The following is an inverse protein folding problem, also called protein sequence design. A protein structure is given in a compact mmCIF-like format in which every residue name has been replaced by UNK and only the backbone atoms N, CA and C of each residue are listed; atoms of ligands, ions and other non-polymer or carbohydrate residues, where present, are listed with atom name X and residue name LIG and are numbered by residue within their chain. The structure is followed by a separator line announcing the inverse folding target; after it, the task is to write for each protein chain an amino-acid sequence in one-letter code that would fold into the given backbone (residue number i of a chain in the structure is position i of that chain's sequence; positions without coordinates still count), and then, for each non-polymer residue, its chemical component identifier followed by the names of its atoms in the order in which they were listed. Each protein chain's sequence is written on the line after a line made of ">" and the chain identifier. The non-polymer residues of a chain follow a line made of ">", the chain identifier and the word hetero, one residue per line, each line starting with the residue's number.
data_IF_609533751666
#
_entry.id   IF_609533751666
#
_cell.length_a   1.000
_cell.length_b   1.000
_cell.length_c   1.000
_cell.angle_alpha   90.00
_cell.angle_beta   90.00
_cell.angle_gamma   90.00
#
_symmetry.space_group_name_H-M   'P 1'
#
loop_
_entity.id
_entity.type
_entity.pdbx_description
1 polymer ?
#
# COMPACT_ATOMS: atom_id res chain seq x y z
N UNK A 1 55.96 18.86 0.04
CA UNK A 1 55.52 17.59 0.29
C UNK A 1 53.83 17.34 1.17
N UNK A 2 54.01 17.36 2.32
CA UNK A 2 53.31 17.54 3.51
C UNK A 2 51.90 18.00 2.66
N UNK A 3 51.68 18.96 2.35
CA UNK A 3 50.26 19.62 2.33
C UNK A 3 49.67 19.12 0.88
N UNK A 4 50.83 18.58 0.36
CA UNK A 4 50.61 17.83 -1.44
C UNK A 4 49.52 16.46 -1.08
N UNK A 5 50.31 15.39 -0.02
CA UNK A 5 49.96 14.27 0.55
C UNK A 5 48.71 14.00 1.06
N UNK A 6 48.47 15.22 2.17
CA UNK A 6 47.26 16.02 2.68
C UNK A 6 46.18 16.39 1.77
N UNK A 7 46.34 17.28 0.50
CA UNK A 7 45.06 17.28 -0.56
C UNK A 7 44.89 15.95 -1.07
N UNK A 8 45.84 14.83 -1.55
CA UNK A 8 45.78 13.84 -2.05
C UNK A 8 44.75 12.74 -1.55
N UNK A 9 45.05 12.58 -0.38
CA UNK A 9 44.38 11.53 1.03
C UNK A 9 42.82 12.39 0.70
N UNK A 10 42.72 13.59 1.23
CA UNK A 10 41.44 14.32 1.20
C UNK A 10 40.76 14.41 0.14
N UNK A 11 41.55 14.45 -1.35
CA UNK A 11 40.67 14.34 -2.89
C UNK A 11 39.84 13.09 -2.56
N UNK A 12 40.56 11.98 -2.38
CA UNK A 12 40.01 10.57 -2.01
C UNK A 12 38.65 10.04 -1.09
N UNK A 13 38.98 10.85 0.08
CA UNK A 13 38.12 10.89 0.57
C UNK A 13 36.78 11.61 0.12
N UNK A 14 36.78 12.59 -0.60
CA UNK A 14 35.59 13.08 -1.16
C UNK A 14 34.63 12.52 -1.99
N UNK A 15 35.87 11.54 -3.03
CA UNK A 15 35.14 11.09 -4.57
C UNK A 15 34.63 10.05 -3.50
N UNK A 16 34.85 9.40 -2.93
CA UNK A 16 33.91 8.03 -1.78
C UNK A 16 32.55 8.92 -1.23
N UNK A 17 32.55 9.95 -1.02
CA UNK A 17 32.03 10.49 -0.21
C UNK A 17 30.63 11.15 -1.79
N UNK A 18 31.20 11.37 -2.61
CA UNK A 18 30.22 12.01 -3.68
C UNK A 18 29.42 10.49 -4.34
N UNK A 19 30.41 9.70 -4.30
CA UNK A 19 29.80 8.42 -4.85
C UNK A 19 29.04 8.00 -3.85
N UNK A 20 28.38 7.99 -2.43
CA UNK A 20 27.92 7.51 -1.92
C UNK A 20 26.53 8.65 -1.87
N UNK A 21 26.80 10.07 -1.82
CA UNK A 21 25.72 11.13 -2.03
C UNK A 21 25.00 10.60 -3.09
N UNK A 22 25.42 10.29 -4.59
CA UNK A 22 24.81 9.98 -5.54
C UNK A 22 24.32 8.74 -5.87
N UNK A 23 24.97 7.79 -4.79
CA UNK A 23 23.70 6.42 -4.69
C UNK A 23 22.68 6.69 -4.17
N UNK A 24 22.82 7.46 -3.00
CA UNK A 24 21.78 8.28 -1.78
C UNK A 24 20.48 8.82 -2.72
N UNK A 25 20.87 9.48 -3.30
CA UNK A 25 20.13 10.66 -4.61
C UNK A 25 19.52 9.78 -5.54
N UNK A 26 19.78 8.85 -6.20
CA UNK A 26 19.96 7.98 -6.82
C UNK A 26 18.73 7.12 -6.11
N UNK A 27 18.72 6.22 -4.89
CA UNK A 27 17.89 5.75 -4.30
C UNK A 27 16.37 6.25 -3.64
N UNK A 28 16.64 7.76 -3.66
CA UNK A 28 16.21 8.69 -3.15
C UNK A 28 15.00 8.94 -4.41
N UNK A 29 15.62 9.31 -5.44
CA UNK A 29 14.68 9.08 -6.58
C UNK A 29 13.72 7.97 -6.93
N UNK A 30 14.11 6.81 -7.12
CA UNK A 30 13.57 5.70 -6.76
C UNK A 30 12.30 5.38 -6.07
N UNK A 31 12.44 5.63 -4.44
CA UNK A 31 11.55 5.43 -3.68
C UNK A 31 10.68 6.62 -3.89
N UNK A 32 10.79 7.98 -4.33
CA UNK A 32 9.86 9.11 -4.75
C UNK A 32 9.21 8.57 -6.00
N UNK A 33 9.62 8.05 -6.91
CA UNK A 33 8.48 7.53 -8.07
C UNK A 33 7.92 6.45 -7.94
N UNK A 34 8.69 5.82 -6.98
CA UNK A 34 7.28 4.56 -7.14
C UNK A 34 6.52 4.76 -5.74
N UNK A 35 6.87 6.29 -4.80
CA UNK A 35 6.10 6.25 -3.96
C UNK A 35 4.55 7.55 -4.75
N UNK A 36 5.02 7.44 -5.79
CA UNK A 36 4.08 8.33 -6.89
C UNK A 36 3.08 7.08 -7.33
N UNK A 37 3.81 5.96 -8.21
CA UNK A 37 2.63 5.01 -8.71
C UNK A 37 1.81 4.15 -7.44
N UNK A 38 2.46 4.27 -6.03
CA UNK A 38 1.82 3.74 -4.91
C UNK A 38 0.80 4.42 -4.81
N UNK A 39 0.87 5.65 -4.77
CA UNK A 39 -0.17 6.72 -4.19
C UNK A 39 -1.24 7.22 -5.38
N UNK A 40 -0.67 6.57 -7.08
CA UNK A 40 -1.75 6.40 -7.73
C UNK A 40 -2.76 5.41 -7.85
N UNK A 41 -2.39 3.88 -7.67
CA UNK A 41 -2.71 3.06 -7.52
C UNK A 41 -3.55 3.03 -5.94
N UNK A 42 -3.26 3.39 -4.89
CA UNK A 42 -3.94 3.91 -3.92
C UNK A 42 -5.03 4.96 -4.06
N UNK A 43 -4.84 5.65 -5.05
CA UNK A 43 -6.13 6.88 -5.76
C UNK A 43 -7.23 5.97 -6.52
N UNK A 44 -6.67 5.10 -7.29
CA UNK A 44 -7.67 4.33 -7.93
C UNK A 44 -8.86 3.14 -7.43
N UNK A 45 -7.99 3.01 -6.23
CA UNK A 45 -8.52 1.85 -5.02
C UNK A 45 -9.98 2.86 -4.17
N UNK A 46 -9.31 4.23 -3.56
CA UNK A 46 -10.45 4.61 -3.38
C UNK A 46 -11.59 5.81 -4.19
N UNK A 47 -11.23 5.39 -5.59
CA UNK A 47 -12.21 5.85 -6.55
C UNK A 47 -13.05 4.41 -6.90
N UNK A 48 -12.74 3.54 -7.00
CA UNK A 48 -13.70 1.99 -7.18
C UNK A 48 -14.47 2.31 -6.00
N UNK A 49 -13.74 2.46 -4.69
CA UNK A 49 -14.58 2.53 -3.65
C UNK A 49 -15.77 3.62 -3.32
N UNK A 50 -15.50 4.62 -4.06
CA UNK A 50 -16.68 6.01 -3.99
C UNK A 50 -17.54 5.77 -5.43
N UNK A 51 -17.29 5.37 -5.92
CA UNK A 51 -18.40 4.88 -7.06
C UNK A 51 -18.96 3.83 -6.71
N UNK A 52 -18.33 2.55 -5.82
CA UNK A 52 -19.53 1.71 -5.21
C UNK A 52 -20.65 2.27 -4.17
N UNK A 53 -19.83 3.36 -2.94
CA UNK A 53 -20.55 4.02 -2.33
C UNK A 53 -21.73 5.04 -2.50
N UNK A 54 -21.43 5.22 -3.77
CA UNK A 54 -22.52 6.05 -4.74
C UNK A 54 -23.66 5.42 -5.11
N UNK A 55 -23.21 3.97 -5.50
CA UNK A 55 -24.52 3.42 -6.27
C UNK A 55 -25.15 2.90 -4.99
N UNK A 56 -24.12 2.21 -4.27
CA UNK A 56 -25.35 1.71 -2.98
C UNK A 56 -26.21 2.51 -2.18
N UNK A 57 -25.88 3.96 -2.01
CA UNK A 57 -26.69 4.81 -1.46
C UNK A 57 -27.72 5.15 -2.46
N UNK A 58 -27.43 5.40 -3.92
CA UNK A 58 -28.76 6.00 -4.88
C UNK A 58 -29.33 4.62 -4.87
N UNK A 59 -29.43 3.02 -4.75
CA UNK A 59 -30.29 2.41 -4.40
C UNK A 59 -30.29 1.29 -3.48
N UNK A 60 -31.43 1.74 -2.32
CA UNK A 60 -31.18 0.91 -1.49
C UNK A 60 -31.44 -1.13 -1.28
N UNK A 61 -31.15 -1.38 -2.43
CA UNK A 61 -31.71 -2.85 -3.27
C UNK A 61 -30.27 -2.79 -3.95
N UNK A 62 -29.60 -2.18 -4.35
CA UNK A 62 -27.77 -2.74 -4.90
C UNK A 62 -27.78 -3.78 -4.04
N UNK A 63 -27.29 -3.62 -2.87
CA UNK A 63 -26.20 -4.41 -1.92
C UNK A 63 -27.46 -5.65 -1.66
N UNK A 64 -28.63 -5.99 -2.15
CA UNK A 64 -29.15 -7.00 -2.06
C UNK A 64 -29.45 -7.55 -3.11
N UNK A 65 -29.37 -6.80 -4.64
CA UNK A 65 -29.07 -7.13 -6.30
C UNK A 65 -27.82 -8.07 -6.09
N UNK A 66 -26.34 -7.73 -5.60
CA UNK A 66 -25.05 -7.52 -4.99
C UNK A 66 -24.94 -9.18 -4.45
N UNK A 67 -26.09 -9.22 -3.71
CA UNK A 67 -25.87 -10.42 -3.18
C UNK A 67 -27.07 -11.53 -3.65
N UNK A 68 -28.09 -11.46 -4.69
CA UNK A 68 -28.80 -12.19 -5.24
C UNK A 68 -28.62 -12.87 -6.54
N UNK A 69 -27.75 -11.42 -7.17
CA UNK A 69 -27.76 -11.45 -8.89
C UNK A 69 -27.11 -11.78 -9.69
N UNK A 70 -25.72 -11.90 -8.93
CA UNK A 70 -24.24 -11.75 -10.05
C UNK A 70 -24.52 -13.16 -10.32
N UNK A 71 -24.53 -13.40 -11.28
CA UNK A 71 -24.27 -14.92 -12.29
C UNK A 71 -22.40 -14.48 -12.57
N UNK A 72 -22.14 -13.04 -12.98
CA UNK A 72 -20.91 -13.23 -13.15
C UNK A 72 -19.74 -11.94 -11.89
N UNK A 73 -19.42 -13.27 -11.42
CA UNK A 73 -18.36 -12.68 -10.36
C UNK A 73 -17.49 -11.88 -11.30
N UNK A 74 -17.11 -11.50 -12.17
CA UNK A 74 -16.10 -10.81 -12.87
C UNK A 74 -16.50 -9.35 -12.91
N UNK A 75 -17.95 -9.19 -13.02
CA UNK A 75 -18.65 -7.61 -12.79
C UNK A 75 -18.27 -7.06 -11.20
N UNK A 76 -18.40 -7.64 -10.17
CA UNK A 76 -18.52 -7.50 -8.72
C UNK A 76 -16.86 -7.29 -8.67
N UNK A 77 -16.11 -8.15 -9.38
CA UNK A 77 -14.99 -7.76 -9.12
C UNK A 77 -13.73 -6.94 -10.02
N UNK A 78 -15.06 -5.42 -11.15
CA UNK A 78 -14.87 -4.55 -11.18
C UNK A 78 -14.52 -3.38 -10.19
N UNK A 79 -15.97 -3.96 -9.33
CA UNK A 79 -16.41 -2.57 -8.31
C UNK A 79 -15.09 -2.74 -6.91
N UNK A 80 -14.84 -3.80 -6.81
CA UNK A 80 -13.97 -4.24 -5.62
C UNK A 80 -13.18 -5.49 -5.28
N UNK A 81 -11.86 -5.61 -5.64
CA UNK A 81 -10.87 -6.21 -5.64
C UNK A 81 -10.60 -7.43 -4.54
N UNK A 82 -10.53 -5.99 -3.82
CA UNK A 82 -9.96 -6.11 -2.37
C UNK A 82 -11.47 -6.90 -1.43
N UNK A 83 -12.63 -7.03 -1.72
CA UNK A 83 -13.61 -7.33 -0.97
C UNK A 83 -13.75 -9.45 -1.21
N UNK A 84 -12.38 -10.00 -1.11
CA UNK A 84 -12.07 -11.54 -1.44
C UNK A 84 -12.82 -12.02 -1.08
N UNK A 85 -13.33 -11.90 0.81
CA UNK A 85 -13.97 -12.93 1.47
C UNK A 85 -15.24 -12.56 1.57
N UNK A 86 -16.01 -11.43 0.95
CA UNK A 86 -17.54 -11.30 0.51
C UNK A 86 -17.52 -12.31 -0.92
N UNK A 87 -16.67 -12.27 -1.92
CA UNK A 87 -16.43 -12.78 -3.03
C UNK A 87 -16.77 -14.44 -3.04
N UNK A 88 -15.73 -14.93 -1.81
CA UNK A 88 -15.65 -16.44 -1.71
C UNK A 88 -16.82 -16.75 -1.24
N UNK A 89 -17.81 -15.60 -0.57
CA UNK A 89 -19.06 -15.92 -0.11
C UNK A 89 -20.40 -16.21 -0.87
N UNK A 90 -20.38 -15.18 -2.05
CA UNK A 90 -21.30 -15.21 -3.09
C UNK A 90 -20.92 -16.45 -3.96
N UNK A 91 -19.71 -16.47 -4.45
CA UNK A 91 -19.54 -17.66 -5.51
C UNK A 91 -20.14 -19.06 -4.97
N UNK A 92 -20.24 -19.25 -3.55
CA UNK A 92 -20.92 -20.84 -2.73
C UNK A 92 -22.35 -20.68 -3.47
N UNK A 93 -22.43 -21.35 -4.70
CA UNK A 93 -23.78 -21.68 -5.08
C UNK A 93 -25.03 -21.84 -3.76
N UNK A 94 -26.36 -21.67 -3.91
CA UNK A 94 -27.38 -21.92 -2.93
C UNK A 94 -27.80 -23.04 -3.07
N UNK A 95 -27.90 -23.91 -1.57
CA UNK A 95 -28.18 -25.32 -1.58
C UNK A 95 -30.12 -24.97 -2.12
N UNK A 96 -29.97 -25.35 -3.40
CA UNK A 96 -31.81 -25.78 -3.91
C UNK A 96 -32.58 -27.16 -3.04
N UNK A 97 -32.32 -27.68 -1.93
CA UNK A 97 -32.73 -29.27 -2.22
C UNK A 97 -34.33 -28.07 -1.38
N UNK A 98 -34.30 -27.78 -0.58
CA UNK A 98 -35.75 -27.21 0.20
C UNK A 98 -36.93 -26.33 -1.18
N UNK A 99 -36.16 -25.85 -2.43
CA UNK A 99 -36.77 -24.88 -3.43
C UNK A 99 -37.61 -26.19 -4.66
N UNK A 100 -36.45 -27.33 -4.67
CA UNK A 100 -37.03 -28.40 -5.24
C UNK A 100 -37.67 -29.67 -4.72
N UNK A 101 -37.74 -29.49 -3.45
CA UNK A 101 -38.94 -30.24 -2.87
C UNK A 101 -40.42 -29.75 -2.84
N UNK A 102 -39.73 -28.26 -2.91
CA UNK A 102 -41.23 -27.17 -2.51
C UNK A 102 -41.82 -27.00 -4.13
N UNK A 103 -41.44 -27.11 -4.91
CA UNK A 103 -41.48 -27.04 -6.08
C UNK A 103 -42.32 -28.94 -6.61
N UNK A 104 -41.86 -29.58 -6.44
CA UNK A 104 -42.41 -30.92 -6.20
C UNK A 104 -43.43 -30.69 -5.64
N UNK A 105 -43.43 -29.97 -4.29
CA UNK A 105 -44.83 -30.53 -3.61
C UNK A 105 -46.30 -29.55 -4.20
N UNK A 106 -45.63 -28.58 -4.49
CA UNK A 106 -46.74 -27.33 -5.67
C UNK A 106 -47.23 -28.01 -6.68
N UNK A 107 -46.63 -28.68 -7.44
CA UNK A 107 -46.64 -29.35 -8.95
C UNK A 107 -47.50 -30.88 -8.88
N UNK A 108 -47.57 -31.32 -7.77
CA UNK A 108 -48.28 -32.76 -7.03
C UNK A 108 -49.42 -32.50 -7.03
N UNK A 109 -50.48 -33.09 -8.09
CA UNK A 109 -52.29 -32.86 -8.39
C UNK A 109 -52.67 -33.26 -7.05
N UNK A 110 -51.89 -34.28 -6.36
CA UNK A 110 -52.70 -35.13 -4.90
C UNK A 110 -52.31 -33.85 -3.85
N UNK A 111 -51.71 -33.42 -3.68
CA UNK A 111 -51.50 -32.37 -2.64
C UNK A 111 -52.50 -31.06 -3.08
N UNK A 112 -53.28 -30.69 -4.30
CA UNK A 112 -53.88 -29.66 -4.43
C UNK A 112 -54.83 -29.42 -3.10
N UNK A 113 -55.45 -30.28 -2.63
CA UNK A 113 -55.90 -29.81 -1.27
C UNK A 113 -55.60 -29.04 -0.14
N UNK A 114 -54.26 -29.43 0.12
CA UNK A 114 -53.61 -28.75 1.03
C UNK A 114 -52.64 -27.77 0.79
N UNK A 115 -52.12 -27.25 -0.47
CA UNK A 115 -51.14 -26.80 -1.33
C UNK A 115 -51.19 -26.51 -3.18
N UNK A 116 -51.61 -25.41 -3.36
CA UNK A 116 -52.29 -25.14 -4.73
C UNK A 116 -51.22 -24.21 -5.69
N UNK A 117 -51.20 -24.16 -6.92
CA UNK A 117 -50.73 -23.60 -7.95
C UNK A 117 -51.71 -22.48 -8.05
N UNK A 118 -52.05 -21.14 -8.30
CA UNK A 118 -52.39 -20.40 -8.61
C UNK A 118 -53.42 -20.34 -10.38
N UNK A 119 -54.10 -20.01 -10.70
CA UNK A 119 -54.37 -19.79 -12.26
C UNK A 119 -53.30 -19.83 -12.87
N UNK A 120 -52.71 -18.57 -12.71
CA UNK A 120 -51.70 -18.42 -13.72
C UNK A 120 -50.38 -19.13 -13.62
N UNK A 121 -50.10 -19.90 -12.77
CA UNK A 121 -48.88 -20.54 -12.33
C UNK A 121 -47.56 -19.52 -11.66
N UNK A 122 -47.95 -18.07 -11.00
CA UNK A 122 -47.04 -17.56 -10.74
C UNK A 122 -46.76 -17.45 -9.67
N UNK A 123 -47.94 -17.91 -8.42
CA UNK A 123 -48.25 -18.09 -7.16
C UNK A 123 -48.74 -19.64 -6.88
N UNK A 124 -48.91 -19.65 -5.45
CA UNK A 124 -49.41 -20.72 -4.94
C UNK A 124 -50.19 -20.23 -3.24
N UNK A 125 -51.18 -21.30 -3.37
CA UNK A 125 -51.87 -20.78 -1.99
C UNK A 125 -51.37 -22.16 -1.09
N UNK A 126 -51.86 -21.82 0.15
CA UNK A 126 -51.60 -22.59 1.32
C UNK A 126 -52.95 -22.73 1.81
N UNK A 127 -53.97 -24.07 1.20
CA UNK A 127 -54.99 -24.52 1.79
C UNK A 127 -55.50 -24.24 2.81
N UNK A 128 -54.59 -25.71 3.00
CA UNK A 128 -54.81 -26.43 4.81
C UNK A 128 -53.98 -25.90 5.29
N UNK A 129 -53.63 -25.66 6.39
CA UNK A 129 -52.28 -25.53 7.38
C UNK A 129 -52.07 -26.25 8.72
N UNK A 130 -53.11 -27.18 8.92
CA UNK A 130 -53.37 -28.24 9.53
C UNK A 130 -52.65 -29.54 8.88
N UNK A 131 -53.08 -29.90 7.63
CA UNK A 131 -52.52 -30.75 6.92
C UNK A 131 -51.15 -30.53 6.38
N UNK A 132 -50.82 -29.66 6.41
CA UNK A 132 -49.55 -28.73 5.83
C UNK A 132 -48.51 -29.29 6.32
N UNK A 133 -48.86 -29.35 7.99
CA UNK A 133 -47.85 -29.61 9.43
C UNK A 133 -46.89 -30.93 8.94
N UNK A 134 -48.03 -32.06 8.54
CA UNK A 134 -47.75 -33.36 8.73
C UNK A 134 -46.73 -33.73 7.40
N UNK A 135 -47.50 -33.13 6.08
CA UNK A 135 -47.32 -33.39 5.14
C UNK A 135 -45.77 -32.60 4.85
N UNK A 136 -45.17 -31.14 5.13
CA UNK A 136 -43.96 -30.89 5.59
C UNK A 136 -42.97 -31.29 6.07
N UNK A 137 -43.73 -31.96 7.52
CA UNK A 137 -42.76 -32.94 8.31
C UNK A 137 -42.38 -34.15 7.67
N UNK A 138 -43.07 -35.17 6.67
CA UNK A 138 -42.85 -36.53 6.19
C UNK A 138 -42.19 -36.04 5.01
N UNK A 139 -42.68 -34.80 3.89
CA UNK A 139 -41.70 -35.06 2.37
C UNK A 139 -40.44 -33.64 2.60
N UNK A 140 -40.65 -32.85 3.35
CA UNK A 140 -39.68 -31.84 3.51
C UNK A 140 -38.42 -32.11 4.57
N UNK A 141 -38.52 -32.69 5.74
CA UNK A 141 -37.71 -33.32 7.10
C UNK A 141 -37.40 -31.90 7.58
N UNK A 142 -38.64 -31.26 7.95
CA UNK A 142 -38.94 -30.03 8.57
C UNK A 142 -39.75 -29.36 9.51
N UNK A 143 -40.00 -29.07 10.57
CA UNK A 143 -41.52 -28.57 11.28
C UNK A 143 -41.65 -27.45 10.25
N UNK A 144 -43.07 -27.20 10.53
CA UNK A 144 -44.13 -26.04 9.90
C UNK A 144 -43.26 -24.31 10.14
N UNK A 145 -43.08 -24.46 11.37
CA UNK A 145 -42.11 -23.00 11.48
C UNK A 145 -40.78 -22.39 10.42
N UNK A 146 -40.07 -24.18 10.20
CA UNK A 146 -39.25 -23.78 9.83
C UNK A 146 -39.38 -23.66 8.14
N UNK A 147 -40.64 -24.09 7.74
CA UNK A 147 -41.51 -24.14 6.17
C UNK A 147 -41.42 -22.72 6.12
N UNK A 148 -42.23 -21.64 7.06
CA UNK A 148 -42.35 -20.52 6.59
C UNK A 148 -41.08 -19.58 6.73
N UNK A 149 -40.21 -20.04 7.57
CA UNK A 149 -38.86 -19.37 7.70
C UNK A 149 -38.56 -19.30 6.12
N UNK A 150 -37.80 -21.44 5.69
CA UNK A 150 -37.66 -21.47 4.72
C UNK A 150 -37.83 -20.77 3.20
N UNK A 151 -39.22 -20.27 3.27
CA UNK A 151 -39.50 -19.27 2.38
C UNK A 151 -39.14 -18.18 2.12
N UNK A 152 -39.53 -17.63 3.50
CA UNK A 152 -38.96 -15.57 3.31
C UNK A 152 -37.15 -15.79 3.72
N UNK A 153 -36.67 -17.15 3.52
CA UNK A 153 -34.80 -17.69 3.66
C UNK A 153 -34.81 -17.71 1.96
N UNK A 154 -35.50 -18.03 0.99
CA UNK A 154 -35.29 -18.07 -0.09
C UNK A 154 -36.69 -16.86 -0.93
N UNK A 155 -36.75 -16.04 0.12
CA UNK A 155 -37.35 -14.48 -0.97
C UNK A 155 -38.75 -14.82 -0.90
N UNK A 156 -39.73 -15.93 -0.65
CA UNK A 156 -40.70 -15.76 -1.52
C UNK A 156 -41.86 -14.77 -1.06
N UNK A 157 -42.68 -13.92 -1.43
CA UNK A 157 -43.43 -12.83 -0.65
C UNK A 157 -44.94 -13.00 -0.39
N UNK A 158 -45.21 -13.06 0.82
CA UNK A 158 -46.63 -13.25 1.15
C UNK A 158 -47.58 -12.37 0.52
N UNK A 159 -48.24 -12.59 -0.72
CA UNK A 159 -48.87 -11.81 -1.26
C UNK A 159 -50.42 -11.42 -0.79
N UNK A 160 -51.25 -12.47 -0.35
CA UNK A 160 -52.61 -12.05 0.53
C UNK A 160 -51.86 -13.16 1.85
N UNK A 161 -52.59 -12.25 3.13
CA UNK A 161 -52.37 -13.69 4.39
C UNK A 161 -53.56 -13.91 4.42
N UNK A 162 -54.45 -13.15 3.93
CA UNK A 162 -56.01 -14.37 4.17
C UNK A 162 -56.45 -15.74 3.64
N UNK A 163 -55.68 -15.37 2.19
CA UNK A 163 -55.70 -16.38 1.09
C UNK A 163 -54.36 -17.17 1.23
N UNK A 164 -53.42 -16.48 2.15
CA UNK A 164 -52.33 -17.56 2.35
C UNK A 164 -51.34 -17.98 1.53
N UNK A 165 -51.74 -16.84 0.23
CA UNK A 165 -51.29 -16.89 -1.23
C UNK A 165 -49.17 -16.25 -0.72
N UNK A 166 -48.36 -17.15 -1.58
CA UNK A 166 -46.81 -16.61 -1.87
C UNK A 166 -46.77 -16.93 -3.46
N UNK A 167 -45.91 -16.23 -3.49
CA UNK A 167 -45.02 -15.59 -4.91
C UNK A 167 -43.67 -15.61 -4.97
N UNK A 168 -42.80 -15.92 -5.62
CA UNK A 168 -41.66 -15.76 -6.37
C UNK A 168 -41.50 -15.79 -7.72
N UNK A 169 -39.90 -14.78 -8.18
CA UNK A 169 -40.24 -14.40 -9.82
C UNK A 169 -40.26 -15.86 -10.55
N UNK A 170 -39.01 -16.12 -10.09
CA UNK A 170 -38.31 -17.50 -10.47
C UNK A 170 -39.15 -18.67 -10.18
N UNK A 171 -40.23 -18.82 -9.63
CA UNK A 171 -40.75 -20.01 -9.09
C UNK A 171 -42.40 -20.24 -9.46
N UNK A 172 -42.55 -20.45 -11.10
CA UNK A 172 -43.08 -20.76 -11.94
C UNK A 172 -43.92 -22.28 -11.95
N UNK A 173 -44.82 -22.58 -12.37
CA UNK A 173 -45.41 -24.14 -12.34
C UNK A 173 -44.60 -24.72 -13.80
N UNK A 174 -44.50 -24.24 -15.01
CA UNK A 174 -43.99 -24.58 -16.19
C UNK A 174 -42.78 -24.30 -16.25
N UNK A 175 -42.24 -23.45 -15.57
CA UNK A 175 -40.61 -23.14 -15.82
C UNK A 175 -39.88 -23.66 -14.80
N UNK A 176 -39.78 -25.07 -14.28
CA UNK A 176 -38.46 -25.63 -13.52
C UNK A 176 -36.87 -25.00 -13.69
N UNK A 177 -37.22 -24.63 -14.75
CA UNK A 177 -35.62 -24.56 -15.11
C UNK A 177 -34.87 -22.87 -14.19
N UNK A 178 -36.30 -21.88 -13.81
CA UNK A 178 -35.84 -20.94 -13.81
C UNK A 178 -35.67 -20.87 -12.17
N UNK A 179 -36.04 -22.18 -11.27
CA UNK A 179 -35.39 -22.46 -9.90
C UNK A 179 -33.64 -22.29 -9.58
N UNK A 180 -33.19 -22.18 -10.25
CA UNK A 180 -31.37 -22.18 -10.63
C UNK A 180 -31.37 -20.52 -9.55
N UNK A 181 -32.31 -19.35 -10.23
CA UNK A 181 -32.18 -18.24 -10.34
C UNK A 181 -32.53 -18.06 -8.52
N UNK A 182 -33.12 -18.86 -8.17
CA UNK A 182 -33.79 -18.51 -6.74
C UNK A 182 -32.54 -18.79 -5.23
N UNK A 183 -32.11 -17.68 -4.82
CA UNK A 183 -31.01 -17.43 -3.84
C UNK A 183 -31.51 -17.15 -2.51
N UNK A 184 -30.44 -17.76 -1.54
CA UNK A 184 -30.72 -18.10 0.07
C UNK A 184 -30.16 -16.60 0.39
N UNK A 185 -31.46 -15.55 0.75
CA UNK A 185 -31.42 -14.79 1.61
C UNK A 185 -30.56 -14.65 2.83
N UNK A 186 -30.41 -15.53 3.46
CA UNK A 186 -29.39 -15.80 4.74
C UNK A 186 -28.54 -15.81 4.87
N UNK A 187 -27.41 -15.79 3.13
CA UNK A 187 -26.44 -15.09 3.30
C UNK A 187 -26.15 -13.54 3.34
N UNK A 188 -27.61 -12.87 3.07
CA UNK A 188 -27.53 -11.04 3.30
C UNK A 188 -26.57 -10.10 4.25
N UNK A 189 -27.45 -10.73 5.45
CA UNK A 189 -27.04 -9.92 6.93
C UNK A 189 -25.48 -10.20 7.02
N UNK A 190 -24.80 -11.58 6.34
CA UNK A 190 -23.28 -11.62 7.09
C UNK A 190 -22.63 -11.44 5.91
N UNK A 191 -23.47 -11.59 4.72
CA UNK A 191 -22.06 -10.92 3.63
C UNK A 191 -22.05 -9.02 4.06
N UNK A 192 -23.52 -8.67 4.06
CA UNK A 192 -23.35 -7.20 4.67
C UNK A 192 -22.28 -6.91 5.62
N UNK A 193 -22.37 -7.43 6.34
CA UNK A 193 -21.37 -7.09 7.23
C UNK A 193 -19.78 -7.58 7.01
N UNK A 194 -19.09 -8.75 6.56
CA UNK A 194 -18.45 -9.08 5.66
C UNK A 194 -17.52 -8.08 4.61
N UNK A 195 -18.44 -7.59 3.90
CA UNK A 195 -18.53 -6.34 2.99
C UNK A 195 -17.93 -5.04 3.80
N UNK A 196 -18.46 -5.13 5.00
CA UNK A 196 -18.55 -4.02 5.88
C UNK A 196 -16.71 -3.95 6.46
N UNK A 197 -16.30 -5.29 6.92
CA UNK A 197 -15.19 -5.35 7.29
C UNK A 197 -14.21 -5.59 6.29
N UNK A 198 -14.38 -6.35 5.50
CA UNK A 198 -13.45 -5.95 4.29
C UNK A 198 -13.01 -4.29 4.03
N UNK A 199 -14.10 -3.68 3.73
CA UNK A 199 -13.96 -1.93 3.95
C UNK A 199 -13.37 -1.58 4.75
N UNK A 200 -13.68 -1.30 5.53
CA UNK A 200 -12.75 -1.16 7.04
C UNK A 200 -12.02 -1.39 7.25
N UNK A 201 -11.18 -2.45 6.96
CA UNK A 201 -9.59 -3.27 7.10
C UNK A 201 -9.20 -2.35 5.84
N UNK A 202 -9.61 -2.27 4.62
CA UNK A 202 -8.56 -1.73 3.12
C UNK A 202 -8.34 0.03 3.65
N UNK A 203 -9.93 0.77 4.32
CA UNK A 203 -9.72 2.28 4.55
C UNK A 203 -8.65 2.13 5.73
N UNK A 204 -8.57 1.37 6.52
CA UNK A 204 -7.34 1.71 7.59
C UNK A 204 -6.06 1.21 6.90
N UNK A 205 -5.54 -0.19 6.03
CA UNK A 205 -4.62 0.10 5.31
C UNK A 205 -3.90 1.21 4.37
N UNK A 206 -4.95 2.05 3.42
CA UNK A 206 -4.74 3.43 2.58
C UNK A 206 -4.31 4.60 3.58
N UNK A 207 -4.72 4.72 4.42
CA UNK A 207 -5.08 5.84 5.74
C UNK A 207 -3.38 5.06 6.11
N UNK A 208 -2.97 4.50 6.90
CA UNK A 208 -2.01 3.40 7.33
C UNK A 208 -0.62 3.74 6.54
N UNK A 209 -0.77 4.02 5.27
CA UNK A 209 0.29 3.67 4.14
C UNK A 209 0.08 5.59 3.67
N UNK A 210 -0.74 6.15 3.70
CA UNK A 210 -0.45 7.80 3.51
C UNK A 210 -0.16 8.74 4.61
N UNK A 211 -0.41 8.12 5.92
CA UNK A 211 0.21 8.20 7.06
C UNK A 211 1.63 8.37 7.45
N UNK A 212 2.37 7.18 6.83
CA UNK A 212 4.06 7.00 6.76
C UNK A 212 4.44 7.40 5.50
N UNK A 213 3.62 8.11 4.56
CA UNK A 213 4.38 8.38 3.40
C UNK A 213 4.35 10.15 3.54
N UNK A 214 3.54 10.45 4.32
CA UNK A 214 4.13 12.23 4.69
C UNK A 214 4.94 12.02 5.79
N UNK A 215 5.47 11.03 6.46
CA UNK A 215 6.31 10.97 7.81
C UNK A 215 7.58 10.68 6.60
N UNK A 216 7.95 9.97 5.84
CA UNK A 216 9.24 9.71 4.66
C UNK A 216 9.29 11.05 4.23
N UNK A 217 8.01 11.71 3.84
CA UNK A 217 8.30 12.96 2.50
C UNK A 217 8.75 14.01 3.72
N UNK A 218 8.46 13.85 4.74
CA UNK A 218 8.98 15.42 5.91
C UNK A 218 10.67 15.14 5.72
N UNK A 219 10.55 14.10 6.63
CA UNK A 219 12.40 13.13 6.13
C UNK A 219 13.35 13.28 5.09
N UNK A 220 12.50 13.39 4.24
CA UNK A 220 13.30 13.30 2.82
C UNK A 220 13.82 14.89 2.48
N UNK A 221 12.31 15.66 2.62
CA UNK A 221 13.19 16.99 2.72
C UNK A 221 13.81 17.68 3.62
N UNK A 222 14.10 17.15 4.95
CA UNK A 222 14.56 17.68 5.89
C UNK A 222 16.09 17.16 5.45
N UNK A 223 16.68 15.91 5.25
CA UNK A 223 17.68 15.21 4.64
C UNK A 223 18.29 15.99 3.41
N UNK A 224 17.29 16.27 2.34
CA UNK A 224 17.59 16.54 1.07
C UNK A 224 18.10 18.34 1.45
N UNK A 225 17.21 18.81 2.00
CA UNK A 225 17.81 20.10 2.34
C UNK A 225 19.29 20.53 3.28
N UNK A 226 19.21 19.45 4.13
CA UNK A 226 20.88 19.37 4.99
C UNK A 226 21.85 19.04 3.56
N UNK A 227 21.61 18.05 2.86
CA UNK A 227 22.40 17.73 1.83
C UNK A 227 22.66 18.60 0.43
N UNK A 228 21.99 19.51 0.22
CA UNK A 228 21.92 20.58 -0.14
C UNK A 228 22.81 21.59 -0.12
N UNK A 229 22.62 22.04 1.51
CA UNK A 229 23.82 23.12 1.98
C UNK A 229 24.97 22.36 1.89
N UNK A 230 25.32 21.05 2.29
CA UNK A 230 26.82 20.30 2.20
C UNK A 230 27.51 19.95 1.23
N UNK A 231 26.78 20.31 0.21
CA UNK A 231 27.02 19.90 -1.22
C UNK A 231 27.50 21.75 -1.80
N UNK A 232 26.55 22.80 -1.37
CA UNK A 232 27.14 23.86 -1.79
C UNK A 232 28.35 24.32 -0.80
N UNK A 233 28.59 23.86 0.42
CA UNK A 233 29.33 24.53 1.25
C UNK A 233 30.76 23.74 0.15
N UNK A 234 31.14 22.71 0.18
CA UNK A 234 32.13 22.05 -0.57
C UNK A 234 32.20 22.41 -1.94
N UNK A 235 31.23 22.75 -3.05
CA UNK A 235 31.24 23.84 -3.69
C UNK A 235 32.01 24.76 -3.88
N UNK A 236 31.90 25.65 -2.57
CA UNK A 236 32.70 26.85 -2.51
C UNK A 236 34.02 26.61 -1.91
N UNK A 237 34.07 25.41 -1.13
CA UNK A 237 35.77 25.24 -0.92
C UNK A 237 36.92 24.60 -2.06
N UNK A 238 35.73 24.09 -3.42
CA UNK A 238 36.43 23.23 -4.22
C UNK A 238 37.00 24.89 -5.49
N UNK A 239 35.91 25.51 -5.45
CA UNK A 239 36.18 26.92 -6.05
C UNK A 239 37.71 27.69 -5.62
N UNK A 240 37.58 27.80 -4.38
CA UNK A 240 38.68 28.25 -3.66
C UNK A 240 40.03 27.86 -3.80
N UNK A 241 39.76 26.40 -3.58
CA UNK A 241 41.26 25.50 -3.80
C UNK A 241 41.36 25.46 -5.14
N UNK A 242 40.55 25.27 -6.27
CA UNK A 242 40.72 25.66 -7.76
C UNK A 242 41.47 26.98 -8.04
N UNK A 243 41.04 28.39 -7.58
CA UNK A 243 41.97 29.26 -7.25
C UNK A 243 43.21 29.43 -7.05
N UNK A 244 43.55 29.04 -5.74
CA UNK A 244 44.91 28.82 -4.88
C UNK A 244 45.34 28.11 -5.78
N UNK A 245 45.41 27.14 -6.52
CA UNK A 245 46.34 26.12 -7.85
C UNK A 245 46.14 27.05 -8.72
N UNK A 246 45.55 27.69 -9.03
CA UNK A 246 45.44 28.86 -10.68
C UNK A 246 46.72 30.18 -9.94
N UNK A 247 46.42 30.48 -8.74
CA UNK A 247 47.55 31.17 -8.34
C UNK A 247 49.15 30.61 -8.38
N UNK A 248 49.25 29.38 -7.88
CA UNK A 248 50.50 28.67 -7.32
C UNK A 248 50.97 28.67 -8.73
N UNK A 249 50.09 28.09 -10.05
CA UNK A 249 50.87 27.44 -11.02
C UNK A 249 50.62 28.98 -12.44
N UNK A 250 50.80 30.17 -11.97
CA UNK A 250 51.09 31.35 -12.20
C UNK A 250 52.13 32.22 -11.84
N UNK A 251 52.69 31.34 -10.42
CA UNK A 251 53.25 31.94 -9.80
C UNK A 251 54.72 31.18 -10.24
N UNK A 252 54.78 30.25 -10.27
CA UNK A 252 55.51 29.00 -11.19
C UNK A 252 56.48 29.46 -12.21
N UNK A 253 55.41 29.95 -13.13
CA UNK A 253 55.10 30.36 -14.24
C UNK A 253 56.54 31.86 -14.70
N UNK A 254 56.18 32.22 -13.53
CA UNK A 254 57.05 33.63 -13.14
C UNK A 254 58.22 33.81 -12.40
N UNK A 255 58.51 32.55 -12.11
CA UNK A 255 59.66 32.14 -11.65
C UNK A 255 60.57 31.43 -13.19
N UNK A 256 60.32 31.06 -14.06
CA UNK A 256 60.60 30.99 -15.50
C UNK A 256 61.55 31.73 -16.11
N UNK A 257 61.42 32.94 -15.91
CA UNK A 257 62.31 34.24 -16.50
C UNK A 257 62.60 35.27 -16.05
N UNK A 258 63.90 34.35 -15.22
CA UNK A 258 65.06 35.97 -14.25
C UNK A 258 65.84 37.06 -15.37
N UNK A 259 65.21 37.93 -15.36
CA UNK A 259 66.19 38.94 -15.78
C UNK A 259 67.48 38.81 -15.82
N UNK A 260 68.06 38.16 -16.82
CA UNK A 260 69.34 37.87 -16.69
C UNK A 260 70.24 39.22 -17.60
N UNK A 261 71.05 39.81 -17.12
CA UNK A 261 71.81 40.76 -18.37
C UNK A 261 72.94 39.79 -18.59
N UNK A 262 72.83 40.14 -19.92
CA UNK A 262 73.66 39.06 -21.19
C UNK A 262 75.37 39.14 -20.54
N UNK A 263 75.65 40.28 -20.07
CA UNK A 263 77.04 40.34 -19.78
C UNK A 263 77.58 39.15 -18.77
N UNK A 264 76.94 39.21 -17.39
CA UNK A 264 77.21 38.52 -16.72
C UNK A 264 77.25 36.66 -16.80
N UNK A 265 76.13 36.28 -17.81
CA UNK A 265 75.92 34.81 -18.18
C UNK A 265 76.80 34.71 -19.18
N UNK A 266 77.94 35.44 -19.86
CA UNK A 266 79.10 34.89 -20.72
C UNK A 266 80.27 34.54 -19.91
N UNK A 267 80.49 35.37 -18.70
CA UNK A 267 81.52 35.10 -17.98
C UNK A 267 81.83 33.77 -17.04
N UNK A 268 80.20 33.58 -17.03
CA UNK A 268 79.98 32.29 -15.70
C UNK A 268 80.00 30.96 -16.91
N UNK A 269 79.51 30.82 -17.54
CA UNK A 269 79.94 29.91 -19.10
C UNK A 269 81.33 29.64 -19.23
N UNK A 270 82.16 30.87 -19.25
CA UNK A 270 83.83 30.71 -19.33
C UNK A 270 84.47 29.85 -18.14
N UNK A 271 83.97 29.93 -17.35
CA UNK A 271 84.11 29.63 -15.60
C UNK A 271 83.67 27.88 -15.55
N UNK A 272 82.51 27.65 -16.20
CA UNK A 272 81.96 26.13 -15.84
C UNK A 272 82.91 24.96 -17.27
N UNK A 273 83.50 25.03 -17.80
CA UNK A 273 84.27 24.27 -18.49
C UNK A 273 85.47 23.62 -18.05
N UNK A 274 85.90 23.27 -16.67
CA UNK A 274 86.58 23.00 -16.48
C UNK A 274 86.71 22.40 -14.99
N UNK A 275 85.87 21.40 -14.16
CA UNK A 275 85.19 21.13 -12.96
C UNK A 275 83.92 19.94 -13.74
N UNK A 276 84.30 18.97 -13.59
CA UNK A 276 83.39 17.87 -13.72
C UNK A 276 82.95 17.23 -12.66
N UNK A 277 81.58 16.99 -12.02
CA UNK A 277 81.00 16.79 -10.90
C UNK A 277 79.70 17.95 -10.35
N UNK A 278 78.64 17.16 -10.43
CA UNK A 278 77.59 17.72 -9.66
C UNK A 278 76.75 18.97 -9.68
N UNK A 279 75.71 18.28 -10.85
CA UNK A 279 74.34 19.19 -11.30
C UNK A 279 73.58 17.94 -11.59
N UNK A 280 73.17 17.17 -10.78
CA UNK A 280 71.72 16.50 -10.51
C UNK A 280 71.22 16.57 -9.38
N UNK A 281 70.02 17.27 -9.28
CA UNK A 281 68.80 18.02 -8.23
C UNK A 281 67.96 18.96 -8.57
N UNK A 282 67.97 19.91 -9.13
CA UNK A 282 67.65 21.01 -9.11
C UNK A 282 66.20 20.78 -10.45
N UNK A 283 66.62 19.91 -11.57
CA UNK A 283 65.78 19.69 -12.68
C UNK A 283 64.42 18.58 -12.35
N UNK A 284 65.09 17.58 -11.34
CA UNK A 284 63.82 16.43 -11.36
C UNK A 284 62.69 16.93 -10.43
N UNK A 285 62.62 17.42 -9.30
CA UNK A 285 62.10 18.44 -8.52
C UNK A 285 61.13 19.52 -8.84
N UNK A 286 62.01 20.20 -9.92
CA UNK A 286 60.89 21.22 -10.48
C UNK A 286 60.21 20.50 -11.35
N UNK A 287 60.18 19.38 -12.30
CA UNK A 287 59.56 18.70 -13.15
C UNK A 287 58.43 18.08 -12.31
N UNK A 288 58.60 17.58 -11.12
CA UNK A 288 57.64 16.81 -10.39
C UNK A 288 56.60 17.57 -9.85
N UNK A 289 57.23 19.05 -9.26
CA UNK A 289 55.94 20.16 -9.17
C UNK A 289 54.43 20.36 -10.04
N UNK A 290 55.49 20.31 -10.86
CA UNK A 290 54.48 20.74 -12.26
C UNK A 290 53.57 19.77 -12.54
N UNK A 291 54.00 18.67 -12.28
CA UNK A 291 52.83 17.26 -12.53
C UNK A 291 52.16 17.10 -11.94
N UNK A 292 52.56 17.61 -10.37
CA UNK A 292 51.18 17.26 -9.36
C UNK A 292 50.56 18.49 -9.32
N UNK A 293 50.72 19.34 -9.24
CA UNK A 293 49.70 20.84 -9.70
C UNK A 293 48.87 20.29 -10.95
N UNK A 294 49.11 20.08 -12.05
CA UNK A 294 48.10 19.48 -13.72
C UNK A 294 47.34 18.83 -12.37
N UNK A 295 47.71 16.95 -12.36
CA UNK A 295 46.75 15.96 -11.51
C UNK A 295 45.74 16.68 -10.62
N UNK A 296 46.22 17.27 -9.80
CA UNK A 296 45.31 18.05 -8.90
C UNK A 296 44.43 18.90 -9.31
N UNK A 297 44.59 19.38 -10.31
CA UNK A 297 43.55 20.65 -11.32
C UNK A 297 42.48 19.47 -12.16
N UNK A 298 43.10 18.76 -12.58
CA UNK A 298 42.56 17.48 -13.05
C UNK A 298 41.29 16.57 -12.31
N UNK A 299 42.09 16.34 -10.79
CA UNK A 299 41.12 15.98 -10.15
C UNK A 299 40.18 16.81 -9.55
N UNK A 300 40.04 18.07 -9.19
CA UNK A 300 39.49 19.06 -9.16
C UNK A 300 38.24 19.57 -9.95
N UNK A 301 38.79 19.35 -11.58
CA UNK A 301 38.15 19.43 -12.41
C UNK A 301 36.57 18.46 -12.38
N UNK A 302 37.38 17.10 -12.19
CA UNK A 302 36.65 15.62 -12.22
C UNK A 302 35.26 16.23 -11.30
N UNK A 303 36.19 16.12 -9.87
CA UNK A 303 34.80 16.43 -8.70
C UNK A 303 33.91 17.82 -9.00
N UNK A 304 34.41 18.47 -9.33
CA UNK A 304 33.66 19.94 -10.26
C UNK A 304 32.53 19.49 -10.97
N UNK A 305 32.58 18.31 -12.00
CA UNK A 305 31.59 17.97 -12.54
C UNK A 305 30.98 16.76 -11.86
N UNK A 306 31.11 15.81 -10.87
CA UNK A 306 30.30 15.35 -10.27
C UNK A 306 28.99 16.07 -8.92
N UNK A 307 29.74 17.13 -8.51
CA UNK A 307 29.04 18.05 -8.39
C UNK A 307 27.83 19.19 -9.01
N UNK A 308 28.39 19.18 -10.04
CA UNK A 308 27.14 19.76 -10.75
C UNK A 308 25.92 18.64 -11.40
N UNK A 309 26.25 17.09 -12.08
CA UNK A 309 25.52 16.32 -11.64
C UNK A 309 25.26 16.16 -10.83
N UNK A 310 25.17 16.15 -9.43
CA UNK A 310 24.08 15.94 -8.38
C UNK A 310 23.48 17.39 -7.84
N UNK A 311 23.65 18.48 -8.24
CA UNK A 311 22.92 19.57 -8.32
C UNK A 311 21.93 19.84 -9.45
N UNK A 312 22.04 19.27 -10.67
CA UNK A 312 21.19 18.55 -11.93
C UNK A 312 20.12 17.97 -11.58
N UNK A 313 20.38 16.96 -10.26
CA UNK A 313 19.51 15.98 -9.55
C UNK A 313 18.34 16.87 -8.74
N UNK A 314 19.05 17.46 -8.24
CA UNK A 314 17.71 17.89 -7.08
C UNK A 314 16.68 18.83 -7.58
N UNK A 315 16.18 19.31 -9.29
CA UNK A 315 15.29 19.60 -9.48
C UNK A 315 14.00 18.54 -9.75
N UNK A 316 14.76 17.37 -10.26
CA UNK A 316 13.78 16.11 -10.02
C UNK A 316 13.13 15.68 -8.61
N UNK A 317 14.09 15.36 -8.35
CA UNK A 317 14.00 15.13 -6.51
C UNK A 317 12.46 16.25 -5.46
N UNK A 318 12.42 17.89 -6.33
CA UNK A 318 11.61 18.57 -5.95
C UNK A 318 10.48 18.79 -6.84
N UNK A 319 10.61 18.29 -7.78
CA UNK A 319 9.11 17.74 -8.75
C UNK A 319 8.26 16.91 -8.00
N UNK A 320 9.18 15.69 -7.67
CA UNK A 320 8.67 14.38 -7.39
C UNK A 320 7.84 14.91 -6.06
N UNK A 321 8.50 15.58 -5.20
CA UNK A 321 7.95 15.50 -3.09
C UNK A 321 6.89 16.69 -4.26
N UNK A 322 7.10 17.73 -5.09
CA UNK A 322 5.89 18.44 -5.28
C UNK A 322 4.55 17.64 -5.88
N UNK A 323 4.47 16.54 -6.13
CA UNK A 323 4.19 15.61 -7.11
C UNK A 323 3.25 15.39 -5.98
N UNK A 324 3.91 14.21 -5.10
CA UNK A 324 3.04 13.58 -3.93
C UNK A 324 2.47 14.50 -3.10
N UNK A 325 3.04 15.83 -2.65
CA UNK A 325 2.07 16.80 -2.24
C UNK A 325 0.69 17.35 -2.56
N UNK A 326 0.91 17.28 -4.03
CA UNK A 326 0.00 17.67 -4.41
C UNK A 326 -1.43 16.68 -4.49
N UNK A 327 -1.11 15.63 -4.73
CA UNK A 327 -1.74 14.34 -4.54
C UNK A 327 -2.18 14.04 -3.63
N UNK A 328 -1.99 14.62 -2.03
CA UNK A 328 -2.56 13.40 -0.75
C UNK A 328 -3.35 13.90 -0.32
N UNK A 329 -3.31 15.47 -0.25
CA UNK A 329 -5.04 16.13 0.59
C UNK A 329 -6.11 15.42 -0.15
N UNK A 330 -6.14 15.24 -1.68
CA UNK A 330 -7.44 14.84 -2.27
C UNK A 330 -7.04 13.54 -2.12
N UNK A 331 -6.35 12.50 -1.48
CA UNK A 331 -6.58 11.14 -1.29
C UNK A 331 -6.85 10.61 0.25
N UNK A 332 -6.26 12.27 1.08
CA UNK A 332 -6.99 11.83 2.54
C UNK A 332 -8.69 12.58 2.40
N UNK A 333 -8.76 13.58 1.38
CA UNK A 333 -10.46 13.70 1.40
C UNK A 333 -11.28 12.86 1.17
N UNK A 334 -10.66 11.63 0.09
CA UNK A 334 -11.92 11.12 -0.21
C UNK A 334 -11.77 9.96 0.84
N UNK A 335 -10.87 9.60 1.38
CA UNK A 335 -10.58 8.73 2.85
C UNK A 335 -11.77 8.63 3.54
N UNK A 336 -11.89 10.19 4.08
CA UNK A 336 -12.71 10.73 5.06
C UNK A 336 -14.45 10.69 4.41
N UNK A 337 -14.37 10.75 3.33
CA UNK A 337 -15.73 10.91 2.38
C UNK A 337 -16.35 9.59 2.09
N UNK A 338 -15.26 8.76 2.08
CA UNK A 338 -15.59 6.91 1.99
C UNK A 338 -16.02 6.46 3.19
N UNK A 339 -15.41 6.77 4.08
CA UNK A 339 -15.31 6.31 6.00
C UNK A 339 -16.89 7.08 6.62
N UNK A 340 -17.05 8.27 5.77
CA UNK A 340 -18.04 8.52 6.20
C UNK A 340 -19.50 8.48 5.62
N UNK A 341 -19.65 7.83 4.38
CA UNK A 341 -20.89 7.58 3.38
C UNK A 341 -20.44 5.52 4.07
N UNK A 342 -20.11 5.42 4.10
CA UNK A 342 -19.64 3.87 4.69
C UNK A 342 -20.09 3.82 5.94
N UNK A 343 -20.51 4.65 7.01
CA UNK A 343 -20.81 4.73 8.16
C UNK A 343 -22.22 4.77 8.08
N UNK A 344 -21.93 5.43 6.72
CA UNK A 344 -24.43 6.23 7.43
C UNK A 344 -24.73 4.82 6.62
N UNK A 345 -24.15 4.30 5.69
CA UNK A 345 -24.69 2.97 5.01
C UNK A 345 -24.98 1.31 5.42
N UNK A 346 -23.81 1.35 6.27
CA UNK A 346 -23.50 0.33 7.58
C UNK A 346 -24.27 0.31 8.51
N UNK A 347 -24.20 1.11 9.83
CA UNK A 347 -25.24 1.57 10.67
C UNK A 347 -26.53 1.09 10.80
N UNK A 348 -26.65 0.42 11.08
CA UNK A 348 -27.90 0.16 11.60
C UNK A 348 -28.43 0.90 13.02
N UNK A 349 -29.45 2.27 12.64
CA UNK A 349 -29.91 2.52 14.38
C UNK A 349 -30.28 1.75 15.70
N UNK A 350 -30.98 0.57 14.96
CA UNK A 350 -31.46 -0.45 16.61
C UNK A 350 -29.92 -1.12 16.50
N UNK A 351 -29.13 -1.24 15.91
CA UNK A 351 -27.51 -1.75 16.36
C UNK A 351 -26.86 -1.01 17.88
N UNK A 352 -27.18 -0.13 18.03
CA UNK A 352 -26.38 0.74 18.72
C UNK A 352 -27.30 0.84 20.15
N UNK A 353 -28.87 0.73 20.04
CA UNK A 353 -29.55 0.51 21.28
C UNK A 353 -29.59 -0.35 22.22
N UNK A 354 -28.51 -1.56 21.27
CA UNK A 354 -28.65 -2.49 21.97
C UNK A 354 -27.30 -2.69 22.35
N UNK A 355 -26.28 -2.26 21.71
CA UNK A 355 -24.88 -1.92 22.69
C UNK A 355 -24.66 -1.04 23.77
N UNK A 356 -25.63 0.28 23.79
CA UNK A 356 -26.04 0.81 24.36
C UNK A 356 -26.68 0.23 25.89
N UNK A 357 -27.75 -0.35 25.75
CA UNK A 357 -28.05 -1.67 26.68
C UNK A 357 -27.04 -2.21 27.84
N UNK A 358 -26.25 -2.39 26.88
CA UNK A 358 -25.07 -3.97 27.17
C UNK A 358 -24.32 -3.25 27.58
N UNK A 359 -23.92 -2.14 27.69
CA UNK A 359 -22.60 -0.93 28.09
C UNK A 359 -23.13 -0.53 29.54
N UNK A 360 -24.67 -0.37 29.33
CA UNK A 360 -25.29 0.28 30.67
C UNK A 360 -25.06 -1.19 31.85
N UNK A 361 -25.17 -2.46 31.37
CA UNK A 361 -25.34 -3.38 32.19
C UNK A 361 -23.80 -3.89 32.56
N UNK A 362 -22.91 -3.80 31.78
CA UNK A 362 -20.96 -3.73 32.16
C UNK A 362 -20.97 -3.07 33.51
N UNK A 363 -21.46 -2.05 33.41
CA UNK A 363 -21.13 -0.89 34.61
C UNK A 363 -21.62 -1.23 35.92
N UNK A 364 -22.35 -2.63 36.26
CA UNK A 364 -23.02 -2.82 37.40
C UNK A 364 -22.47 -4.05 37.75
N UNK A 365 -21.62 -4.74 36.78
CA UNK A 365 -20.91 -6.16 37.19
C UNK A 365 -19.47 -5.79 37.64
N UNK A 366 -19.26 -4.19 37.32
CA UNK A 366 -17.73 -4.56 37.75
C UNK A 366 -17.48 -3.75 39.18
N UNK A 367 -18.49 -3.52 39.88
CA UNK A 367 -18.40 -3.00 41.55
C UNK A 367 -18.46 -3.55 43.12
N UNK A 368 -19.23 -5.30 42.22
CA UNK A 368 -19.03 -6.01 43.48
C UNK A 368 -18.17 -7.24 43.31
N UNK A 369 -16.86 -7.11 42.52
CA UNK A 369 -16.32 -8.23 42.36
C UNK A 369 -14.60 -7.37 42.58
N UNK A 370 -14.12 -6.94 43.44
CA UNK A 370 -12.98 -6.27 44.21
C UNK A 370 -13.63 -6.81 45.99
N UNK A 371 -14.00 -8.04 46.26
CA UNK A 371 -13.31 -8.60 47.68
C UNK A 371 -12.94 -10.35 46.95
N UNK A 372 -11.54 -10.61 48.37
CA UNK A 372 -11.44 -11.99 48.34
C UNK A 372 -10.59 -11.96 47.35
N UNK A 373 -9.09 -11.98 47.77
CA UNK A 373 -8.09 -12.61 47.06
C UNK A 373 -7.59 -13.84 47.91
N UNK A 374 -7.56 -15.12 47.55
CA UNK A 374 -6.51 -15.90 47.94
C UNK A 374 -6.71 -17.78 47.84
N UNK A 375 -5.61 -18.26 47.21
CA UNK A 375 -5.47 -20.04 47.68
C UNK A 375 -6.15 -20.69 46.57
N UNK A 376 -6.05 -21.87 45.69
CA UNK A 376 -4.81 -22.73 46.11
C UNK A 376 -4.91 -23.73 44.58
N UNK A 377 -3.82 -24.26 44.30
CA UNK A 377 -3.13 -25.08 43.88
C UNK A 377 -4.22 -26.46 42.53
N UNK A 378 -3.78 -26.75 41.77
CA UNK A 378 -4.05 -28.22 40.54
C UNK A 378 -3.93 -29.45 41.28
N UNK A 379 -4.11 -30.47 40.74
CA UNK A 379 -4.20 -30.67 38.75
C UNK A 379 -5.19 -31.70 38.28
N UNK A 380 -5.75 -32.15 37.16
CA UNK A 380 -6.27 -33.23 37.21
C UNK A 380 -6.76 -33.68 35.36
N UNK A 381 -6.06 -34.47 34.71
CA UNK A 381 -6.56 -35.03 33.89
C UNK A 381 -7.86 -34.75 33.05
N UNK A 382 -7.97 -34.91 31.29
CA UNK A 382 -8.66 -35.40 30.82
C UNK A 382 -9.57 -34.97 29.26
N UNK A 383 -9.94 -35.18 28.52
CA UNK A 383 -8.99 -36.49 27.12
C UNK A 383 -9.54 -36.16 25.78
N UNK A 384 -8.79 -36.41 25.16
CA UNK A 384 -8.89 -36.55 23.21
C UNK A 384 -10.86 -36.20 23.19
N UNK A 385 -10.58 -36.01 21.51
CA UNK A 385 -11.21 -36.42 20.42
C UNK A 385 -10.67 -36.24 19.20
N UNK A 386 -10.24 -36.38 18.14
CA UNK A 386 -10.16 -35.94 16.69
C UNK A 386 -11.47 -36.39 15.77
N UNK A 387 -11.64 -35.46 15.03
CA UNK A 387 -12.01 -35.80 13.30
C UNK A 387 -12.53 -35.04 12.73
N UNK A 388 -11.78 -33.90 11.00
CA UNK A 388 -11.90 -34.60 10.02
C UNK A 388 -12.83 -35.13 9.01
N UNK A 389 -13.06 -33.96 8.73
CA UNK A 389 -13.82 -34.63 7.11
C UNK A 389 -12.72 -32.83 6.02
N UNK A 390 -11.76 -32.50 5.99
CA UNK A 390 -11.23 -33.10 4.66
C UNK A 390 -11.99 -33.05 3.60
N UNK A 391 -11.16 -32.25 2.57
CA UNK A 391 -10.92 -31.85 1.17
C UNK A 391 -12.03 -31.33 0.36
N UNK A 392 -11.70 -30.06 -0.95
CA UNK A 392 -11.54 -30.47 -1.66
C UNK A 392 -10.50 -29.05 -2.35
N UNK A 393 -9.19 -29.51 -2.88
CA UNK A 393 -8.45 -28.36 -3.85
C UNK A 393 -8.84 -28.84 -5.47
N UNK A 394 -8.00 -27.46 -5.65
CA UNK A 394 -8.40 -27.71 -7.23
C UNK A 394 -10.10 -27.18 -7.62
N UNK A 395 -9.64 -26.21 -8.63
CA UNK A 395 -9.99 -25.87 -9.70
C UNK A 395 -9.47 -24.01 -9.65
N UNK A 396 -8.29 -24.16 -10.66
CA UNK A 396 -7.61 -22.67 -11.53
C UNK A 396 -8.41 -22.30 -12.40
N UNK A 397 -8.87 -21.16 -12.62
CA UNK A 397 -8.55 -19.99 -13.81
C UNK A 397 -9.31 -18.55 -13.32
N UNK A 398 -7.94 -17.93 -13.64
CA UNK A 398 -8.29 -16.50 -13.63
C UNK A 398 -7.63 -15.87 -12.80
N UNK A 399 -5.93 -15.54 -13.32
CA UNK A 399 -4.89 -15.02 -12.29
C UNK A 399 -4.75 -13.73 -12.63
N UNK A 400 -5.19 -12.71 -13.14
CA UNK A 400 -4.86 -11.41 -13.75
C UNK A 400 -5.28 -10.02 -12.36
N UNK A 401 -6.43 -10.73 -11.33
CA UNK A 401 -7.03 -9.62 -10.56
C UNK A 401 -6.07 -10.02 -9.10
N UNK A 402 -5.96 -11.26 -9.25
CA UNK A 402 -5.23 -11.74 -7.59
C UNK A 402 -3.80 -11.10 -7.54
N UNK A 403 -3.24 -11.26 -8.51
CA UNK A 403 -1.88 -10.36 -9.20
C UNK A 403 -2.07 -8.97 -8.15
N UNK A 404 -3.29 -7.88 -8.96
CA UNK A 404 -3.11 -6.87 -8.39
C UNK A 404 -3.12 -6.50 -7.36
N UNK A 405 -4.24 -7.25 -6.66
CA UNK A 405 -4.55 -6.95 -5.21
C UNK A 405 -3.46 -7.64 -4.35
N UNK A 406 -2.41 -8.92 -4.71
CA UNK A 406 -1.22 -9.04 -3.74
C UNK A 406 -0.16 -8.04 -4.21
N UNK A 407 0.21 -7.52 -5.07
CA UNK A 407 0.62 -6.90 -6.09
C UNK A 407 0.84 -5.66 -5.08
N UNK A 408 -0.32 -4.52 -4.60
CA UNK A 408 -0.77 -3.67 -3.76
C UNK A 408 -0.05 -3.97 -2.56
N UNK A 409 -0.78 -4.94 -1.75
CA UNK A 409 -0.31 -5.65 -0.51
C UNK A 409 1.59 -5.76 -0.49
N UNK A 410 2.26 -6.18 -1.44
CA UNK A 410 3.26 -6.77 -1.16
C UNK A 410 4.20 -4.93 -1.89
N UNK A 411 3.63 -4.20 -2.89
CA UNK A 411 3.90 -2.58 -2.64
C UNK A 411 4.00 -1.60 -1.48
N UNK A 412 3.14 -1.81 -0.56
CA UNK A 412 2.82 -1.10 0.53
C UNK A 412 3.57 -1.94 2.10
N UNK A 413 3.55 -3.22 1.87
CA UNK A 413 4.35 -3.40 2.89
C UNK A 413 5.80 -3.35 2.92
N UNK A 414 6.54 -3.02 1.42
CA UNK A 414 7.91 -2.84 1.54
C UNK A 414 8.18 -1.51 1.03
N UNK A 415 7.38 -0.46 1.25
CA UNK A 415 7.21 1.17 1.10
C UNK A 415 7.96 1.53 2.29
N UNK A 416 9.09 1.09 2.75
CA UNK A 416 10.18 1.85 3.86
C UNK A 416 11.48 2.14 2.79
N UNK A 417 11.53 3.88 3.55
CA UNK A 417 12.68 4.44 3.05
C UNK A 417 14.02 3.47 3.75
N UNK A 418 14.88 2.92 2.74
CA UNK A 418 16.19 1.91 3.19
C UNK A 418 16.59 3.49 4.17
N UNK A 419 17.27 3.05 5.72
CA UNK A 419 18.31 3.86 6.36
C UNK A 419 19.66 3.96 5.52
N UNK A 420 20.23 5.05 4.91
CA UNK A 420 21.50 5.22 4.05
C UNK A 420 21.60 6.40 4.82
N UNK A 421 22.81 6.04 5.89
CA UNK A 421 23.57 7.24 7.01
C UNK A 421 24.51 7.77 5.91
N UNK A 422 24.06 8.64 5.24
CA UNK A 422 25.18 9.98 4.98
C UNK A 422 25.31 10.78 5.71
N UNK A 423 25.87 11.20 7.29
CA UNK A 423 25.82 12.08 8.15
C UNK A 423 26.23 13.14 7.96
N UNK A 424 25.72 14.62 8.05
CA UNK A 424 26.41 15.59 8.04
C UNK A 424 27.74 15.87 8.65
N UNK A 425 28.10 15.16 10.12
CA UNK A 425 29.70 15.23 10.81
C UNK A 425 30.33 14.40 9.99
N UNK A 426 30.25 13.86 8.79
CA UNK A 426 31.06 13.64 8.00
C UNK A 426 32.12 14.70 6.97
N UNK A 427 31.10 15.32 6.79
CA UNK A 427 31.55 16.81 5.96
C UNK A 427 32.27 17.92 6.82
N UNK A 428 32.01 18.32 7.62
CA UNK A 428 32.50 18.90 8.63
C UNK A 428 34.15 19.45 9.00
N UNK A 429 35.07 18.04 8.97
CA UNK A 429 36.09 18.15 9.39
C UNK A 429 36.80 18.73 8.16
N UNK A 430 36.49 18.26 6.78
CA UNK A 430 37.16 18.59 5.34
C UNK A 430 36.96 20.00 5.02
N UNK A 431 35.34 20.52 5.34
CA UNK A 431 35.01 22.25 5.23
C UNK A 431 36.14 22.76 5.87
N UNK A 432 36.30 21.93 7.02
CA UNK A 432 37.63 23.40 7.88
C UNK A 432 39.46 22.98 7.69
N UNK A 433 39.09 22.01 6.72
CA UNK A 433 40.68 21.86 5.97
C UNK A 433 40.84 22.41 4.51
N UNK A 434 39.56 23.12 4.18
CA UNK A 434 40.16 23.91 2.91
C UNK A 434 39.78 25.34 3.00
N UNK A 435 39.23 25.91 4.52
CA UNK A 435 38.90 27.07 5.16
C UNK A 435 40.39 27.09 5.70
N UNK A 436 40.95 26.69 6.24
CA UNK A 436 42.58 27.32 6.39
C UNK A 436 43.92 26.73 5.60
#
# INVERSE_FOLDING_TARGET
>A
MESIEALENNIKLWNDKVLKLKDQQEITKNYLTNSINNLQIANEHLQKMEIFMADANANPKFINQIMTGFENEQELRKYLPFMIQTLKLLSNKPNLVFVNKLFKMVNDPNTNSIIAWSKSGTSFFIKDKELLQDYVQERLNIIIKTFYKSLNDFGFRCVDKFLCEYSHEHFQRDNKYMLKYITSMRKIPTVKRIMQSDMEEELKRLKFFQDKLKVNISNIKEKEQITKCDVLSVKRCLENASEIIAQKAKEERRVELPSVDPQQQADEIRKLKQDDGGQQGLGSIKNGVNADIEKISQYLNKLNVQILNLEQGYPFIEDQLAAIERMLPGTDKKLEEIASSMNKLFINPKANLRKRSQESNKNLESETKKACIHSSESPGQATNANSRIANNEELTSNFEAQELSNIFHYLMENDTFPDTDVNHDDLMPWIKALEG
#
